data_IF_500236908810
#
_entry.id   IF_500236908810
#
_cell.length_a   1.000
_cell.length_b   1.000
_cell.length_c   1.000
_cell.angle_alpha   90.00
_cell.angle_beta   90.00
_cell.angle_gamma   90.00
#
_symmetry.space_group_name_H-M   'P 1'
#
loop_
_entity.id
_entity.type
_entity.pdbx_description
1 polymer ?
#
# COMPACT_ATOMS: atom_id res chain seq x y z
N UNK A 1 23.00 13.18 -11.78
CA UNK A 1 22.45 12.70 -11.18
C UNK A 1 21.38 12.17 -11.26
N UNK A 2 21.45 10.42 -11.29
CA UNK A 2 20.12 9.34 -10.91
C UNK A 2 18.97 9.80 -9.96
N UNK A 3 17.71 9.77 -10.49
CA UNK A 3 16.90 10.06 -9.61
C UNK A 3 16.62 9.23 -8.34
N UNK A 4 16.52 9.42 -7.11
CA UNK A 4 16.45 8.59 -6.24
C UNK A 4 15.58 7.87 -5.93
N UNK A 5 15.39 6.64 -5.86
CA UNK A 5 14.44 5.68 -5.89
C UNK A 5 13.29 5.84 -4.39
N UNK A 6 12.09 5.10 -4.98
CA UNK A 6 11.08 5.20 -3.54
C UNK A 6 11.14 3.54 -3.13
N UNK A 7 11.41 3.06 -2.23
CA UNK A 7 11.52 1.40 -1.38
C UNK A 7 9.77 1.40 -0.90
N UNK A 8 9.28 0.28 -1.68
CA UNK A 8 8.13 -0.33 -0.74
C UNK A 8 8.43 -1.58 -0.80
N UNK A 9 8.07 -1.45 1.08
CA UNK A 9 8.27 -2.67 1.52
C UNK A 9 7.09 -3.41 2.16
N UNK A 10 6.69 -4.68 1.96
CA UNK A 10 5.98 -5.45 2.38
C UNK A 10 5.15 -6.84 1.31
N UNK A 11 3.80 -6.88 1.19
CA UNK A 11 3.77 -7.68 0.55
C UNK A 11 4.02 -8.11 -0.84
N UNK A 12 3.80 -9.57 -1.35
CA UNK A 12 3.34 -9.83 -2.84
C UNK A 12 2.85 -10.75 -2.32
N UNK A 13 1.92 -11.52 -3.30
CA UNK A 13 1.17 -12.42 -3.44
C UNK A 13 0.51 -12.63 -4.64
N UNK A 14 -0.23 -13.65 -5.25
CA UNK A 14 -1.34 -13.95 -6.23
C UNK A 14 -2.97 -13.68 -5.66
N UNK A 15 -3.52 -13.24 -6.59
CA UNK A 15 -4.75 -12.87 -6.45
C UNK A 15 -5.51 -13.76 -7.66
N UNK A 16 -6.25 -15.01 -7.31
CA UNK A 16 -7.05 -16.04 -8.05
C UNK A 16 -8.44 -14.92 -8.37
N UNK A 17 -9.34 -14.27 -9.53
CA UNK A 17 -10.23 -13.30 -9.11
C UNK A 17 -11.14 -13.67 -10.26
N UNK A 18 -11.78 -14.48 -9.70
CA UNK A 18 -13.29 -14.85 -10.09
C UNK A 18 -14.33 -14.29 -9.96
N UNK A 19 -14.49 -13.76 -11.26
CA UNK A 19 -16.26 -12.79 -11.48
C UNK A 19 -17.34 -13.91 -11.64
N UNK A 20 -18.39 -13.61 -11.06
CA UNK A 20 -18.99 -14.30 -11.15
C UNK A 20 -20.56 -13.15 -11.00
N UNK A 21 -21.92 -13.52 -11.48
CA UNK A 21 -22.44 -12.50 -11.90
C UNK A 21 -23.41 -12.38 -9.87
N UNK A 22 -23.52 -13.73 -9.15
CA UNK A 22 -24.20 -13.16 -7.73
C UNK A 22 -23.28 -14.13 -6.95
N UNK A 23 -23.03 -13.73 -5.78
CA UNK A 23 -22.51 -14.43 -4.82
C UNK A 23 -22.87 -15.77 -4.54
N UNK A 24 -22.10 -16.89 -4.64
CA UNK A 24 -22.63 -18.43 -4.47
C UNK A 24 -23.16 -19.01 -2.97
N UNK A 25 -24.40 -19.13 -3.68
CA UNK A 25 -24.50 -19.86 -2.34
C UNK A 25 -23.82 -20.85 -1.80
N UNK A 26 -24.12 -21.31 -0.20
CA UNK A 26 -23.05 -22.51 0.10
C UNK A 26 -23.18 -23.70 -0.49
N UNK A 27 -22.43 -24.90 -0.69
CA UNK A 27 -22.51 -26.30 -0.98
C UNK A 27 -23.34 -25.88 -2.56
N UNK A 28 -23.10 -25.24 -3.56
CA UNK A 28 -23.44 -24.79 -4.97
C UNK A 28 -22.08 -24.93 -6.04
N UNK A 29 -22.28 -25.34 -7.21
CA UNK A 29 -21.51 -25.43 -8.44
C UNK A 29 -22.08 -24.10 -8.71
N UNK A 30 -20.78 -23.44 -8.91
CA UNK A 30 -21.29 -21.99 -9.77
C UNK A 30 -19.98 -21.46 -10.88
N UNK A 31 -20.55 -21.17 -11.96
CA UNK A 31 -19.77 -21.20 -12.85
C UNK A 31 -19.45 -19.64 -12.77
N UNK A 32 -18.36 -19.34 -12.88
CA UNK A 32 -17.63 -18.02 -13.42
C UNK A 32 -18.00 -17.40 -14.46
N UNK A 33 -17.90 -16.05 -15.06
CA UNK A 33 -18.10 -15.16 -16.20
C UNK A 33 -17.17 -15.39 -16.39
N UNK A 34 -15.86 -14.97 -15.75
CA UNK A 34 -14.77 -14.74 -16.43
C UNK A 34 -13.45 -15.23 -14.71
N UNK A 35 -12.22 -15.29 -15.21
CA UNK A 35 -11.54 -15.69 -13.99
C UNK A 35 -9.83 -15.08 -14.66
N UNK A 36 -9.53 -14.63 -13.79
CA UNK A 36 -8.02 -13.88 -13.97
C UNK A 36 -6.80 -14.09 -12.84
N UNK A 37 -5.77 -14.28 -13.26
CA UNK A 37 -4.58 -14.09 -12.16
C UNK A 37 -4.18 -12.59 -12.20
N UNK A 38 -4.03 -12.14 -11.10
CA UNK A 38 -3.09 -10.56 -10.79
C UNK A 38 -2.17 -10.83 -9.34
N UNK A 39 -1.04 -9.66 -9.96
CA UNK A 39 -0.52 -9.47 -8.90
C UNK A 39 -1.13 -8.78 -7.87
N UNK A 40 -1.19 -9.34 -6.58
CA UNK A 40 -1.82 -8.44 -5.06
C UNK A 40 -0.16 -8.26 -4.23
N UNK A 41 -0.73 -7.58 -2.77
CA UNK A 41 -0.02 -7.27 -1.76
C UNK A 41 -0.10 -5.72 -2.21
N UNK A 42 -0.28 -5.30 -1.14
CA UNK A 42 -0.42 -3.61 -1.04
C UNK A 42 0.87 -2.75 -1.16
N UNK A 43 2.54 -3.54 -0.81
CA UNK A 43 3.22 -2.96 -1.15
C UNK A 43 3.82 -2.83 -2.32
N UNK A 44 3.64 -3.64 -2.91
CA UNK A 44 3.72 -4.47 -4.68
C UNK A 44 3.18 -3.60 -5.63
N UNK A 45 1.41 -3.54 -5.16
CA UNK A 45 0.83 -2.36 -5.46
C UNK A 45 1.13 -1.19 -5.58
N UNK A 46 1.53 -0.52 -4.80
CA UNK A 46 2.22 0.82 -4.63
C UNK A 46 3.21 0.92 -5.50
N UNK A 47 4.40 0.05 -5.69
CA UNK A 47 5.19 0.01 -6.59
C UNK A 47 4.85 0.10 -8.01
N UNK A 48 3.64 -0.48 -8.45
CA UNK A 48 3.14 -0.63 -10.04
C UNK A 48 2.59 1.22 -10.04
N UNK A 49 1.70 1.47 -9.03
CA UNK A 49 1.48 3.12 -9.24
C UNK A 49 2.41 4.41 -9.07
N UNK A 50 3.19 3.94 -8.56
CA UNK A 50 4.76 4.57 -8.37
C UNK A 50 5.36 4.55 -9.76
N UNK A 51 5.26 3.42 -10.50
CA UNK A 51 6.06 3.34 -11.54
C UNK A 51 5.38 3.79 -13.11
N UNK A 52 4.05 3.45 -12.66
CA UNK A 52 2.96 4.27 -14.01
C UNK A 52 2.68 5.46 -13.90
N UNK A 53 3.23 6.28 -12.60
CA UNK A 53 3.29 7.94 -12.50
C UNK A 53 4.69 8.50 -12.78
N UNK A 54 5.49 7.20 -13.19
CA UNK A 54 6.73 7.62 -13.32
C UNK A 54 7.85 7.70 -12.20
N UNK A 55 8.00 7.39 -11.17
CA UNK A 55 8.57 7.45 -10.37
C UNK A 55 9.33 5.99 -10.27
N UNK A 56 10.81 6.24 -10.08
CA UNK A 56 12.16 4.91 -10.34
C UNK A 56 11.53 4.40 -8.39
N UNK A 57 11.35 3.18 -8.70
CA UNK A 57 10.58 2.75 -7.68
C UNK A 57 11.42 1.17 -7.23
N UNK A 58 11.82 0.70 -6.04
CA UNK A 58 11.65 -0.01 -6.14
C UNK A 58 10.65 -0.93 -4.84
N UNK A 59 10.70 -2.80 -4.95
CA UNK A 59 10.26 -3.42 -3.83
C UNK A 59 11.41 -4.29 -3.11
N UNK A 60 10.75 -4.57 -1.62
CA UNK A 60 11.10 -5.20 -0.80
C UNK A 60 10.17 -6.19 -0.49
N UNK A 61 10.37 -7.57 -0.77
CA UNK A 61 9.31 -8.32 0.10
C UNK A 61 9.57 -9.86 0.13
N UNK A 62 9.37 -10.74 0.89
CA UNK A 62 9.78 -12.75 0.51
C UNK A 62 9.08 -13.12 -0.51
N UNK A 63 9.54 -14.44 -1.21
CA UNK A 63 9.73 -14.54 -1.68
C UNK A 63 9.51 -16.11 -1.83
N UNK A 64 8.34 -17.48 -2.15
CA UNK A 64 9.02 -18.46 -1.97
C UNK A 64 8.58 -18.79 -3.57
N UNK A 65 9.23 -20.32 -4.38
CA UNK A 65 9.37 -20.61 -5.53
C UNK A 65 8.36 -20.96 -5.89
N UNK A 66 8.09 -21.23 -7.52
CA UNK A 66 6.85 -21.52 -7.63
C UNK A 66 6.32 -20.62 -9.22
N UNK A 67 5.27 -21.44 -9.54
CA UNK A 67 4.68 -20.82 -11.15
C UNK A 67 3.69 -19.31 -10.57
N UNK A 68 3.26 -19.22 -9.00
CA UNK A 68 2.88 -17.92 -8.71
C UNK A 68 3.73 -17.35 -8.73
N UNK A 69 4.70 -17.44 -8.14
CA UNK A 69 6.27 -16.46 -8.14
C UNK A 69 6.34 -15.94 -9.25
N UNK A 70 6.45 -16.65 -10.67
CA UNK A 70 7.40 -16.56 -11.83
C UNK A 70 6.29 -15.54 -12.42
N UNK A 71 4.57 -15.58 -12.34
CA UNK A 71 3.85 -14.56 -12.36
C UNK A 71 3.94 -13.59 -12.02
N UNK A 72 3.88 -13.14 -10.54
CA UNK A 72 4.49 -12.03 -10.17
C UNK A 72 5.47 -11.71 -10.26
N UNK A 73 6.20 -11.88 -10.61
CA UNK A 73 7.97 -11.35 -10.26
C UNK A 73 8.05 -10.71 -12.30
N UNK A 74 7.54 -11.79 -13.69
CA UNK A 74 7.06 -11.19 -14.32
C UNK A 74 6.60 -9.79 -14.54
N UNK A 75 5.07 -9.72 -13.90
CA UNK A 75 4.45 -8.31 -13.75
C UNK A 75 5.00 -7.59 -13.27
N UNK A 76 5.89 -7.75 -12.32
CA UNK A 76 6.57 -6.70 -11.44
C UNK A 76 7.48 -5.80 -12.49
N UNK A 77 8.41 -7.24 -13.44
CA UNK A 77 9.21 -6.64 -14.34
C UNK A 77 8.34 -5.92 -15.41
N UNK A 78 7.34 -6.07 -16.28
CA UNK A 78 6.36 -5.56 -16.64
C UNK A 78 6.31 -4.16 -16.38
N UNK A 79 6.38 -3.74 -15.43
CA UNK A 79 5.69 -2.53 -15.23
C UNK A 79 7.11 -1.49 -14.23
N UNK A 80 8.57 -2.14 -15.07
CA UNK A 80 9.79 -1.41 -14.28
C UNK A 80 10.15 -1.53 -13.07
N UNK A 81 9.22 -2.28 -12.15
CA UNK A 81 9.78 -2.14 -10.51
C UNK A 81 11.10 -2.77 -10.74
N UNK A 82 12.06 -2.53 -9.87
CA UNK A 82 13.44 -2.82 -8.99
C UNK A 82 13.53 -3.71 -8.13
N UNK A 83 14.05 -5.02 -7.74
CA UNK A 83 13.63 -6.22 -7.43
C UNK A 83 14.76 -6.72 -6.65
N UNK A 84 15.81 -5.24 -6.25
CA UNK A 84 17.17 -5.72 -5.80
C UNK A 84 17.22 -6.12 -4.32
N UNK A 85 15.99 -6.59 -3.64
CA UNK A 85 15.81 -6.51 -2.01
C UNK A 85 14.63 -7.66 -2.04
N UNK A 86 14.79 -8.85 -3.05
CA UNK A 86 13.95 -10.15 -2.39
C UNK A 86 14.52 -11.22 -1.73
N UNK A 87 13.62 -11.23 -0.82
CA UNK A 87 14.25 -12.36 0.13
C UNK A 87 13.43 -13.83 -0.21
N UNK A 88 14.33 -14.66 -0.81
CA UNK A 88 14.09 -16.11 -0.80
C UNK A 88 14.10 -16.75 0.12
N UNK A 89 12.66 -17.70 0.36
CA UNK A 89 12.06 -18.79 1.04
C UNK A 89 11.88 -20.35 0.55
N UNK A 90 12.84 -20.58 0.50
CA UNK A 90 12.59 -21.82 -0.82
C UNK A 90 11.95 -23.26 0.26
N UNK A 91 11.69 -23.03 1.15
CA UNK A 91 10.79 -24.02 2.16
C UNK A 91 9.68 -23.48 2.40
N UNK A 92 9.10 -22.69 1.85
CA UNK A 92 7.61 -21.80 2.00
C UNK A 92 6.76 -22.12 0.62
N UNK A 93 5.62 -21.96 1.10
CA UNK A 93 4.93 -21.76 -0.09
C UNK A 93 4.79 -20.27 -0.51
N UNK A 94 4.38 -19.74 -1.95
CA UNK A 94 3.94 -18.83 -2.25
C UNK A 94 2.51 -18.17 -1.51
N UNK A 95 2.55 -16.83 -1.34
CA UNK A 95 1.14 -16.47 -0.69
C UNK A 95 0.23 -16.26 -2.11
N UNK A 96 -1.22 -16.48 -1.56
CA UNK A 96 -2.27 -16.44 -2.63
C UNK A 96 -3.48 -16.14 -1.53
N UNK A 97 -4.47 -14.98 -2.63
CA UNK A 97 -5.90 -15.09 -2.33
C UNK A 97 -6.67 -15.68 -3.63
N UNK A 98 -7.77 -16.05 -3.25
CA UNK A 98 -9.51 -16.01 -3.87
C UNK A 98 -10.13 -15.07 -3.18
N UNK A 99 -10.06 -14.15 -4.91
CA UNK A 99 -11.01 -13.09 -4.66
C UNK A 99 -12.48 -13.65 -5.42
N UNK A 100 -13.44 -12.94 -4.74
CA UNK A 100 -14.89 -13.58 -5.71
C UNK A 100 -15.23 -12.26 -5.80
N UNK A 101 -15.42 -11.75 -6.86
CA UNK A 101 -15.87 -10.43 -7.43
C UNK A 101 -17.38 -10.79 -7.73
N UNK A 102 -18.43 -10.33 -7.60
CA UNK A 102 -19.78 -9.95 -7.10
C UNK A 102 -20.36 -9.17 -8.92
N UNK A 103 -20.78 -9.27 -9.92
CA UNK A 103 -20.81 -8.22 -10.75
C UNK A 103 -21.99 -7.56 -10.43
N UNK A 104 -23.17 -8.40 -10.09
CA UNK A 104 -24.70 -7.34 -10.17
C UNK A 104 -24.36 -6.65 -8.69
N UNK A 105 -23.24 -7.25 -7.57
CA UNK A 105 -23.56 -6.47 -5.88
C UNK A 105 -22.49 -5.20 -6.54
N UNK A 106 -21.37 -5.26 -7.02
CA UNK A 106 -20.33 -4.47 -7.28
C UNK A 106 -19.57 -5.11 -5.78
N UNK A 107 -19.82 -5.95 -4.97
CA UNK A 107 -18.86 -6.44 -3.97
C UNK A 107 -17.67 -7.55 -4.33
N UNK A 108 -16.93 -7.60 -3.27
CA UNK A 108 -15.49 -8.33 -3.35
C UNK A 108 -15.90 -9.42 -2.31
N UNK A 109 -15.02 -10.17 -2.16
CA UNK A 109 -14.97 -11.31 -0.67
C UNK A 109 -13.45 -12.10 -1.46
N UNK A 110 -12.36 -11.94 -0.02
CA UNK A 110 -10.79 -12.10 -0.32
C UNK A 110 -10.78 -13.51 0.80
N UNK A 111 -10.44 -14.28 0.51
CA UNK A 111 -9.90 -15.52 0.99
C UNK A 111 -8.33 -15.25 1.07
N UNK A 112 -7.46 -14.76 1.97
CA UNK A 112 -6.02 -15.07 1.81
C UNK A 112 -5.46 -16.06 2.61
N UNK A 113 -4.35 -16.59 2.08
CA UNK A 113 -3.83 -18.20 2.58
C UNK A 113 -2.00 -17.42 2.25
N UNK A 114 -1.66 -17.04 3.97
CA UNK A 114 -0.36 -16.61 3.56
C UNK A 114 1.10 -17.92 3.63
N UNK A 115 0.40 -19.31 3.64
CA UNK A 115 1.41 -20.25 3.60
C UNK A 115 2.55 -19.93 3.62
N UNK A 116 3.02 -20.15 4.97
CA UNK A 116 3.96 -19.71 5.94
C UNK A 116 5.06 -19.05 5.19
N UNK A 117 5.30 -18.59 4.67
CA UNK A 117 5.92 -17.70 4.36
C UNK A 117 6.26 -16.45 5.36
N UNK A 118 7.49 -16.29 6.18
CA UNK A 118 7.77 -15.42 6.74
C UNK A 118 8.05 -13.78 6.18
N UNK A 119 7.55 -12.75 6.96
CA UNK A 119 7.89 -11.37 6.17
C UNK A 119 9.30 -10.67 6.35
N UNK A 120 9.90 -10.12 5.46
CA UNK A 120 11.05 -9.54 5.92
C UNK A 120 11.27 -8.94 7.26
N UNK A 121 12.75 -9.09 7.47
CA UNK A 121 13.08 -8.92 8.97
C UNK A 121 14.14 -7.51 8.66
N UNK A 122 14.31 -6.66 10.10
CA UNK A 122 15.55 -6.31 10.13
C UNK A 122 16.92 -6.46 9.62
N UNK A 123 17.20 -7.46 9.76
CA UNK A 123 18.48 -8.32 9.35
C UNK A 123 18.38 -8.14 7.86
N UNK A 124 17.16 -8.43 7.18
CA UNK A 124 17.44 -8.31 6.29
C UNK A 124 17.57 -7.19 5.23
N UNK A 125 16.84 -6.41 5.73
CA UNK A 125 16.79 -4.78 5.74
C UNK A 125 18.45 -4.18 6.33
N UNK A 126 19.38 -4.60 6.63
CA UNK A 126 20.74 -4.40 6.72
C UNK A 126 21.24 -3.94 5.22
N UNK A 127 21.21 -4.83 4.91
CA UNK A 127 21.24 -5.00 3.34
C UNK A 127 21.40 -4.08 2.47
N UNK A 128 19.92 -2.81 2.66
CA UNK A 128 19.45 -2.03 2.01
C UNK A 128 20.72 -0.55 1.94
N UNK A 129 21.19 -0.41 0.97
CA UNK A 129 21.87 0.87 0.66
C UNK A 129 20.66 2.18 1.06
N UNK A 130 20.37 3.02 2.01
CA UNK A 130 20.00 3.76 2.20
C UNK A 130 20.03 5.45 1.08
N UNK A 131 21.51 5.07 0.76
CA UNK A 131 21.86 6.32 -0.32
C UNK A 131 20.79 6.32 -1.41
N UNK A 132 20.61 5.16 -1.86
CA UNK A 132 20.10 5.27 -3.07
C UNK A 132 18.61 5.72 -3.13
N UNK A 133 18.10 5.57 -1.80
CA UNK A 133 15.95 6.14 -1.19
C UNK A 133 15.98 7.36 -1.38
N UNK A 134 14.85 7.99 -1.56
CA UNK A 134 14.58 9.35 -1.18
C UNK A 134 13.35 8.98 -0.07
N UNK A 135 12.52 7.77 -0.24
CA UNK A 135 11.53 7.70 0.71
C UNK A 135 11.54 6.05 0.70
N UNK A 136 10.88 5.51 1.52
CA UNK A 136 11.02 4.48 2.08
C UNK A 136 9.33 4.08 2.69
N UNK A 137 8.58 3.15 2.27
CA UNK A 137 7.01 3.17 2.48
C UNK A 137 6.85 1.48 2.87
N UNK A 138 6.70 1.33 4.28
CA UNK A 138 5.86 0.14 4.99
C UNK A 138 4.75 -0.24 4.71
N UNK A 139 4.22 -1.30 4.49
CA UNK A 139 3.21 -1.80 4.39
C UNK A 139 3.14 -2.30 5.67
N UNK A 140 1.85 -2.26 6.88
CA UNK A 140 2.37 -2.63 8.06
C UNK A 140 1.96 -4.07 8.03
N UNK A 141 2.50 -5.00 8.29
CA UNK A 141 2.84 -6.23 8.97
C UNK A 141 3.79 -6.99 10.12
N UNK A 142 4.79 -7.30 9.99
CA UNK A 142 5.84 -7.32 11.05
C UNK A 142 6.04 -6.14 12.00
N UNK A 143 4.96 -5.71 12.50
CA UNK A 143 5.61 -4.76 13.02
C UNK A 143 6.69 -4.09 14.07
N UNK A 144 7.40 -5.04 14.94
CA UNK A 144 8.55 -5.03 15.66
C UNK A 144 9.82 -5.13 14.93
N UNK A 145 9.58 -5.95 13.55
CA UNK A 145 10.65 -5.38 12.63
C UNK A 145 11.04 -4.51 11.92
N UNK A 146 9.58 -3.83 11.48
CA UNK A 146 9.41 -2.76 10.58
C UNK A 146 9.92 -0.99 11.96
N UNK A 147 9.65 -1.47 12.90
CA UNK A 147 10.24 -0.37 13.85
C UNK A 147 11.44 -0.23 14.13
N UNK A 148 12.35 -1.52 14.03
CA UNK A 148 13.70 -1.81 14.13
C UNK A 148 13.86 -0.88 12.55
N UNK A 149 13.43 -1.09 11.54
CA UNK A 149 13.83 -0.14 10.27
C UNK A 149 13.85 1.10 10.24
N UNK A 150 12.89 1.41 10.30
CA UNK A 150 12.50 2.57 10.74
C UNK A 150 13.49 3.26 11.24
N UNK A 151 13.65 2.98 12.93
CA UNK A 151 14.83 3.08 13.77
C UNK A 151 16.28 3.20 12.75
N UNK A 152 16.93 2.28 12.13
CA UNK A 152 17.97 2.50 11.38
C UNK A 152 17.62 3.87 10.51
N UNK A 153 16.85 3.81 9.42
CA UNK A 153 16.44 5.04 8.52
C UNK A 153 16.44 6.29 9.40
N UNK A 154 16.18 6.24 10.58
CA UNK A 154 16.08 7.60 11.49
C UNK A 154 17.00 7.62 12.26
N UNK A 155 18.64 6.91 12.42
CA UNK A 155 20.02 6.85 13.01
C UNK A 155 20.57 7.63 11.70
N UNK A 156 20.67 6.84 10.21
CA UNK A 156 21.08 6.87 9.06
C UNK A 156 20.41 8.58 8.66
N UNK A 157 19.53 9.54 8.92
CA UNK A 157 19.20 10.69 9.02
C UNK A 157 19.13 11.64 9.88
N UNK A 158 20.37 11.23 11.08
CA UNK A 158 20.71 12.23 11.99
C UNK A 158 22.19 11.99 11.61
N UNK A 159 22.56 11.42 10.50
CA UNK A 159 23.86 11.59 10.07
C UNK A 159 24.09 12.04 8.51
N UNK A 160 23.22 12.11 8.41
CA UNK A 160 23.87 12.83 6.65
C UNK A 160 23.11 13.96 6.34
N UNK A 161 23.33 15.06 5.24
CA UNK A 161 22.77 16.08 5.09
C UNK A 161 21.41 15.82 4.96
N UNK A 162 20.65 17.16 5.07
CA UNK A 162 19.16 17.20 5.13
C UNK A 162 18.60 16.90 3.64
N UNK A 163 19.33 17.42 2.37
CA UNK A 163 18.94 16.72 1.35
C UNK A 163 19.35 15.34 0.91
N UNK A 164 19.77 14.56 1.79
CA UNK A 164 19.94 13.23 1.79
C UNK A 164 19.16 12.58 2.60
N UNK A 165 18.56 12.94 3.14
CA UNK A 165 17.51 12.06 3.86
C UNK A 165 16.62 11.26 3.67
N UNK A 166 15.94 10.20 4.09
CA UNK A 166 14.99 9.10 3.43
C UNK A 166 13.47 9.76 4.24
N UNK A 167 12.58 10.15 3.48
CA UNK A 167 11.09 10.21 4.20
C UNK A 167 10.56 8.80 4.43
N UNK A 168 9.78 8.66 5.19
CA UNK A 168 9.39 7.39 5.71
C UNK A 168 7.56 7.39 6.13
N UNK A 169 7.51 6.63 5.53
CA UNK A 169 5.54 6.27 5.71
C UNK A 169 5.57 4.55 5.94
N UNK A 170 4.18 4.93 6.43
CA UNK A 170 3.84 3.64 7.25
C UNK A 170 2.17 3.34 6.63
N UNK A 171 1.70 2.16 6.20
CA UNK A 171 0.19 1.70 6.24
C UNK A 171 -0.53 1.31 6.97
N UNK A 172 -1.29 1.05 8.00
CA UNK A 172 -1.85 0.40 9.11
C UNK A 172 -2.89 0.30 8.33
N UNK A 173 -3.36 -0.90 7.66
CA UNK A 173 -4.28 -1.24 6.89
C UNK A 173 -5.39 -2.17 7.76
N UNK A 174 -4.90 -3.02 8.45
CA UNK A 174 -5.49 -3.89 9.51
C UNK A 174 -5.91 -3.16 10.59
N UNK A 175 -6.79 -3.84 11.05
CA UNK A 175 -7.73 -3.54 12.77
C UNK A 175 -6.63 -4.95 13.35
N UNK A 176 -5.43 -4.62 13.79
CA UNK A 176 -4.54 -5.84 14.37
C UNK A 176 -4.38 -4.47 15.57
N UNK A 177 -4.02 -4.70 16.62
CA UNK A 177 -2.96 -4.19 17.80
C UNK A 177 -1.94 -3.86 17.81
N UNK A 178 -1.26 -5.27 17.41
CA UNK A 178 0.42 -5.33 17.27
C UNK A 178 1.01 -3.66 16.08
N UNK A 179 0.36 -3.66 15.22
CA UNK A 179 0.28 -2.75 14.26
C UNK A 179 0.48 -1.89 14.49
N UNK A 180 -0.24 -1.19 15.46
CA UNK A 180 -0.35 0.33 16.44
C UNK A 180 0.67 0.95 16.94
N UNK A 181 1.71 0.37 16.96
CA UNK A 181 2.54 0.61 17.78
C UNK A 181 3.48 1.36 16.45
N UNK A 182 3.16 1.15 15.07
CA UNK A 182 4.37 1.33 13.88
C UNK A 182 3.71 3.89 13.71
N UNK A 183 2.28 3.87 14.10
CA UNK A 183 2.16 5.00 14.24
C UNK A 183 2.73 5.68 14.90
N UNK A 184 3.68 5.87 15.91
CA UNK A 184 4.61 6.33 16.41
C UNK A 184 6.09 6.61 15.73
N UNK A 185 6.31 6.13 14.47
CA UNK A 185 7.35 5.91 14.35
C UNK A 185 7.84 7.49 12.58
N UNK A 186 7.06 6.94 12.02
CA UNK A 186 7.21 7.53 10.41
C UNK A 186 6.80 8.63 10.40
N UNK A 187 7.15 9.31 9.33
CA UNK A 187 6.61 10.75 8.72
C UNK A 187 5.47 10.94 8.63
N UNK A 188 5.01 9.93 7.98
CA UNK A 188 3.49 9.78 6.89
C UNK A 188 2.58 8.70 7.63
N UNK A 189 1.47 8.91 8.22
CA UNK A 189 0.87 7.52 8.54
C UNK A 189 -0.44 7.23 7.84
N UNK A 190 -0.60 6.00 7.07
CA UNK A 190 -1.52 5.84 6.37
C UNK A 190 -2.73 5.23 7.27
N UNK A 191 -3.84 5.65 7.54
CA UNK A 191 -4.71 4.43 8.44
C UNK A 191 -5.78 4.67 7.35
N UNK A 192 -6.18 3.07 7.13
CA UNK A 192 -7.57 2.62 7.03
C UNK A 192 -9.02 3.11 7.17
N UNK A 193 -9.78 3.14 6.70
CA UNK A 193 -11.07 3.42 7.24
C UNK A 193 -11.49 2.14 8.21
N UNK A 194 -11.23 1.13 8.21
CA UNK A 194 -11.38 -0.25 9.04
C UNK A 194 -10.86 -0.21 10.09
N UNK A 195 -9.33 0.49 10.27
CA UNK A 195 -8.52 0.78 11.33
C UNK A 195 -9.74 1.78 12.32
N UNK A 196 -9.92 3.01 11.44
CA UNK A 196 -10.19 3.91 12.48
C UNK A 196 -11.53 3.68 12.93
N UNK A 197 -12.42 2.54 12.22
CA UNK A 197 -13.73 2.34 13.30
C UNK A 197 -13.07 1.33 13.90
N UNK A 198 -12.35 0.76 14.13
CA UNK A 198 -11.59 -0.54 15.29
C UNK A 198 -11.76 0.95 16.32
N UNK A 199 -10.72 1.83 15.92
CA UNK A 199 -11.15 2.90 17.43
C UNK A 199 -12.44 3.49 17.45
N UNK A 200 -13.39 3.09 17.29
CA UNK A 200 -14.21 3.83 17.11
C UNK A 200 -14.93 4.99 16.79
N UNK A 201 -14.13 5.57 15.55
CA UNK A 201 -14.28 6.77 14.71
C UNK A 201 -14.81 6.40 13.86
N UNK A 202 -15.61 7.65 13.43
CA UNK A 202 -17.06 7.32 12.54
C UNK A 202 -16.86 8.45 10.93
N UNK A 203 -15.51 8.77 11.10
CA UNK A 203 -15.63 9.52 9.97
C UNK A 203 -13.75 9.66 9.54
N UNK A 204 -13.59 10.50 8.77
CA UNK A 204 -12.17 10.53 7.84
C UNK A 204 -11.29 11.71 9.44
N UNK A 205 -12.16 12.27 8.87
CA UNK A 205 -11.55 13.94 10.35
C UNK A 205 -11.55 13.84 11.14
N UNK A 206 -12.55 13.04 12.10
CA UNK A 206 -12.20 12.57 13.17
C UNK A 206 -10.97 11.40 13.73
N UNK A 207 -10.92 10.57 12.47
CA UNK A 207 -9.56 10.23 12.55
C UNK A 207 -8.41 10.37 13.02
N UNK A 208 -8.23 11.26 11.50
CA UNK A 208 -7.12 11.82 11.71
C UNK A 208 -6.61 13.02 13.16
N UNK A 209 -7.72 13.89 13.41
CA UNK A 209 -7.36 14.20 14.48
C UNK A 209 -7.60 13.43 15.91
N UNK A 210 -7.77 12.82 16.06
CA UNK A 210 -8.33 11.55 17.50
C UNK A 210 -6.42 10.76 17.39
N UNK A 211 -6.01 10.58 16.21
CA UNK A 211 -4.77 9.57 15.89
C UNK A 211 -3.47 10.71 16.18
N UNK A 212 -3.29 12.08 16.01
CA UNK A 212 -2.79 12.90 16.28
C UNK A 212 -2.00 12.69 17.71
N UNK A 213 -2.28 12.28 18.38
CA UNK A 213 -1.63 12.08 20.07
C UNK A 213 -0.91 10.73 20.11
N UNK A 214 -1.21 9.75 19.12
CA UNK A 214 -0.21 8.86 18.75
C UNK A 214 0.58 8.29 17.76
N UNK A 215 0.56 9.10 17.11
CA UNK A 215 1.88 9.64 15.85
C UNK A 215 2.92 10.98 16.38
N UNK A 216 4.41 10.75 15.38
CA UNK A 216 5.49 11.15 16.42
C UNK A 216 4.95 12.79 16.25
N UNK A 217 5.57 13.72 16.90
CA UNK A 217 5.88 15.24 16.68
C UNK A 217 6.17 15.20 15.07
N UNK A 218 5.33 16.11 14.77
CA UNK A 218 5.87 16.51 13.30
C UNK A 218 5.04 15.66 12.22
N UNK A 219 4.77 14.29 12.14
CA UNK A 219 4.22 13.35 11.24
C UNK A 219 3.14 13.90 10.56
N UNK A 220 2.48 13.93 9.36
CA UNK A 220 1.12 13.87 8.72
C UNK A 220 0.63 12.34 8.88
N UNK A 221 -0.83 12.98 9.35
CA UNK A 221 -1.73 11.64 9.40
C UNK A 221 -2.78 11.78 8.23
N UNK A 222 -3.11 10.41 7.59
CA UNK A 222 -3.60 10.28 6.21
C UNK A 222 -4.59 9.53 6.69
N UNK A 223 -6.12 9.89 6.44
CA UNK A 223 -7.26 8.54 6.62
C UNK A 223 -8.22 8.94 5.07
N UNK A 224 -8.15 7.80 4.34
CA UNK A 224 -8.95 7.43 2.83
C UNK A 224 -10.24 6.98 3.32
N UNK A 225 -11.75 7.15 3.22
CA UNK A 225 -12.88 7.26 3.41
C UNK A 225 -13.52 6.87 2.38
N UNK A 226 -13.34 5.99 1.21
CA UNK A 226 -13.82 5.52 0.19
C UNK A 226 -14.57 6.84 -0.43
N UNK A 227 -16.10 6.22 -0.66
CA UNK A 227 -16.74 7.75 -1.35
C UNK A 227 -17.00 8.87 -0.71
N UNK A 228 -16.39 9.28 0.60
CA UNK A 228 -16.24 10.41 1.34
C UNK A 228 -15.12 10.97 0.84
N UNK A 229 -13.80 10.41 0.28
CA UNK A 229 -12.92 11.21 -0.13
C UNK A 229 -11.85 10.85 0.95
N UNK A 230 -10.97 11.75 1.23
CA UNK A 230 -9.99 11.62 2.08
C UNK A 230 -9.72 12.69 3.10
N UNK A 231 -9.11 12.62 4.56
CA UNK A 231 -8.54 13.53 5.29
C UNK A 231 -7.37 13.20 5.86
N UNK A 232 -6.40 14.83 5.32
CA UNK A 232 -5.03 14.55 6.25
C UNK A 232 -5.37 15.55 7.63
N UNK A 233 -4.26 15.08 8.53
CA UNK A 233 -3.86 16.30 8.98
C UNK A 233 -2.18 16.65 8.82
N UNK A 234 -1.85 17.47 8.78
CA UNK A 234 -0.13 18.19 8.44
C UNK A 234 0.50 18.52 9.90
N UNK A 235 2.15 18.47 9.91
CA UNK A 235 2.75 18.40 10.93
C UNK A 235 2.14 20.01 11.79
N UNK A 236 1.92 20.72 10.86
CA UNK A 236 1.23 21.73 11.49
C UNK A 236 0.00 21.68 12.23
N UNK A 237 -0.82 21.09 11.99
CA UNK A 237 -2.07 20.73 12.59
C UNK A 237 -3.29 21.49 11.65
N UNK A 238 -3.00 21.62 10.56
CA UNK A 238 -3.48 22.11 9.57
C UNK A 238 -4.39 20.92 8.82
N UNK A 239 -5.88 20.99 9.31
CA UNK A 239 -6.55 19.34 8.23
C UNK A 239 -7.01 20.22 7.13
N UNK A 240 -6.73 19.08 6.39
CA UNK A 240 -6.90 19.21 4.80
C UNK A 240 -7.74 18.01 4.46
N UNK A 241 -9.15 18.38 3.34
CA UNK A 241 -9.97 17.67 2.85
C UNK A 241 -9.75 17.52 1.39
N UNK A 242 -10.11 15.94 0.66
CA UNK A 242 -10.36 15.93 -0.74
C UNK A 242 -11.49 14.91 -1.14
N UNK A 243 -12.87 15.50 -1.86
CA UNK A 243 -13.57 14.65 -1.80
C UNK A 243 -13.24 13.66 -3.08
N UNK A 244 -13.91 12.46 -3.23
CA UNK A 244 -13.48 11.14 -3.84
C UNK A 244 -14.12 11.82 -5.86
N UNK A 245 -12.96 10.95 -6.31
CA UNK A 245 -13.54 11.03 -7.50
C UNK A 245 -13.94 10.00 -8.55
N UNK A 246 -15.56 9.83 -7.89
CA UNK A 246 -15.87 8.29 -8.54
C UNK A 246 -15.88 8.27 -10.62
N UNK A 247 -15.68 7.51 -10.82
CA UNK A 247 -15.59 6.98 -12.00
C UNK A 247 -17.15 7.19 -12.60
N UNK A 248 -17.62 6.96 -13.76
CA UNK A 248 -18.49 6.98 -14.52
C UNK A 248 -19.08 5.46 -14.51
N UNK A 249 -18.80 4.65 -14.46
CA UNK A 249 -18.98 3.31 -14.21
C UNK A 249 -17.75 2.68 -13.03
N UNK A 250 -18.40 2.13 -12.13
CA UNK A 250 -16.64 1.24 -11.02
C UNK A 250 -17.24 0.07 -12.01
N UNK A 251 -15.64 -0.23 -12.05
CA UNK A 251 -15.41 -1.68 -12.77
C UNK A 251 -14.81 -2.64 -11.91
N UNK A 252 -13.33 -1.60 -11.08
CA UNK A 252 -12.54 -2.99 -10.26
C UNK A 252 -12.52 -1.95 -8.75
N UNK A 253 -12.76 -1.84 -7.73
CA UNK A 253 -11.96 -1.33 -6.45
C UNK A 253 -11.20 -1.85 -5.82
N UNK A 254 -10.84 -3.66 -6.39
CA UNK A 254 -9.24 -3.66 -5.84
C UNK A 254 -8.01 -2.84 -5.93
N UNK A 255 -7.35 -2.99 -4.97
CA UNK A 255 -6.06 -1.99 -5.04
C UNK A 255 -6.54 -0.24 -5.01
N UNK A 256 -7.39 0.02 -5.05
CA UNK A 256 -8.01 1.13 -5.23
C UNK A 256 -6.98 2.25 -4.06
N UNK A 257 -7.07 1.52 -2.42
CA UNK A 257 -6.97 2.04 -1.37
C UNK A 257 -4.64 2.17 -1.71
N UNK A 258 -4.71 1.15 -2.14
CA UNK A 258 -2.81 0.67 -2.77
C UNK A 258 -2.64 2.47 -3.79
N UNK A 259 -3.73 2.21 -4.44
CA UNK A 259 -3.21 3.58 -5.60
C UNK A 259 -3.42 4.76 -5.16
N UNK A 260 -3.92 5.03 -4.15
CA UNK A 260 -4.46 6.24 -3.18
C UNK A 260 -3.07 6.25 -2.59
N UNK A 261 -2.65 5.75 -1.78
CA UNK A 261 -1.62 5.99 -1.18
C UNK A 261 -0.40 6.00 -1.78
N UNK A 262 0.04 5.24 -2.92
CA UNK A 262 1.09 5.35 -4.00
C UNK A 262 0.87 6.96 -4.48
N UNK A 263 0.07 7.57 -5.00
CA UNK A 263 -0.81 8.87 -5.66
C UNK A 263 -0.06 9.95 -4.39
N UNK A 264 -0.32 9.86 -3.29
CA UNK A 264 -0.30 10.68 -2.36
C UNK A 264 1.71 10.72 -1.91
N UNK A 265 1.83 9.47 -2.29
CA UNK A 265 3.56 9.18 -1.88
C UNK A 265 4.10 9.79 -2.76
N UNK A 266 3.83 9.57 -4.34
CA UNK A 266 4.13 10.08 -5.31
C UNK A 266 4.64 11.68 -5.27
N UNK A 267 3.38 12.23 -5.14
CA UNK A 267 2.99 14.17 -5.04
C UNK A 267 3.78 14.37 -3.49
N UNK A 268 3.50 14.07 -2.66
CA UNK A 268 4.93 14.37 -1.32
C UNK A 268 5.95 14.43 -1.92
N UNK A 269 6.57 12.79 -2.44
CA UNK A 269 8.11 12.96 -2.81
C UNK A 269 8.71 13.73 -3.74
N UNK A 270 7.68 14.64 -4.89
CA UNK A 270 8.14 15.98 -5.37
C UNK A 270 7.73 16.45 -4.69
N UNK A 271 7.80 17.12 -3.08
CA UNK A 271 7.18 18.70 -2.88
C UNK A 271 5.88 18.72 -2.59
N UNK A 272 5.11 18.74 -3.14
CA UNK A 272 3.79 18.69 -3.23
C UNK A 272 3.14 19.30 -1.71
N UNK A 273 2.26 20.14 -2.11
CA UNK A 273 1.38 20.39 -0.55
C UNK A 273 0.53 19.29 -0.13
N UNK A 274 0.38 19.33 1.08
CA UNK A 274 -0.33 18.00 1.48
C UNK A 274 -2.06 17.94 0.41
N UNK A 275 -2.56 19.18 0.56
CA UNK A 275 -3.92 19.02 -0.33
C UNK A 275 -3.73 18.92 -1.41
N UNK A 276 -2.89 18.99 -2.20
CA UNK A 276 -2.49 18.62 -3.81
C UNK A 276 -2.20 17.42 -3.38
N UNK A 277 -1.51 16.67 -2.84
CA UNK A 277 -0.97 15.28 -2.81
C UNK A 277 -2.90 14.72 -2.80
N UNK A 278 -3.01 14.99 -1.30
CA UNK A 278 -4.41 13.94 -1.14
C UNK A 278 -5.36 14.07 -2.11
N UNK A 279 -5.27 15.73 -3.42
CA UNK A 279 -6.11 15.70 -4.23
C UNK A 279 -5.43 14.58 -4.80
N UNK A 280 -4.59 14.40 -5.45
CA UNK A 280 -3.98 13.98 -6.40
C UNK A 280 -4.01 12.04 -6.22
N UNK A 281 -4.14 12.15 -5.14
CA UNK A 281 -4.69 10.98 -4.43
C UNK A 281 -5.88 10.35 -4.50
N UNK A 282 -6.81 10.90 -4.49
CA UNK A 282 -8.44 10.58 -4.44
C UNK A 282 -8.52 10.72 -5.91
N UNK A 283 -7.93 11.44 -7.01
CA UNK A 283 -7.97 11.72 -8.23
C UNK A 283 -7.59 10.40 -9.02
N UNK A 284 -6.32 9.72 -8.33
CA UNK A 284 -5.91 8.51 -9.21
C UNK A 284 -6.49 7.41 -9.09
N UNK A 285 -6.92 7.18 -7.74
CA UNK A 285 -7.93 6.33 -6.89
C UNK A 285 -9.06 6.24 -7.42
N UNK A 286 -9.92 7.38 -7.91
CA UNK A 286 -10.95 7.14 -8.38
C UNK A 286 -10.81 6.71 -10.08
N UNK A 287 -9.73 6.84 -10.73
CA UNK A 287 -9.36 6.27 -12.25
C UNK A 287 -9.17 4.95 -11.78
N UNK A 288 -8.60 4.41 -10.93
CA UNK A 288 -8.41 2.89 -10.92
C UNK A 288 -9.72 2.23 -10.26
N UNK A 289 -10.45 3.05 -9.86
CA UNK A 289 -11.79 2.47 -9.80
C UNK A 289 -12.73 2.04 -11.08
N UNK A 290 -12.43 2.35 -12.29
CA UNK A 290 -13.00 2.21 -13.49
C UNK A 290 -12.13 2.13 -14.11
N UNK A 291 -11.10 0.95 -14.19
CA UNK A 291 -10.57 0.25 -15.04
C UNK A 291 -10.27 -1.50 -14.13
N UNK A 292 -10.15 -2.65 -15.07
CA UNK A 292 -9.59 -3.47 -14.60
C UNK A 292 -7.88 -3.55 -14.35
N UNK A 293 -7.40 -3.88 -12.79
CA UNK A 293 -6.11 -4.06 -12.84
C UNK A 293 -5.50 -2.30 -12.31
N UNK A 294 -3.90 -1.92 -13.22
CA UNK A 294 -3.80 -0.64 -12.88
C UNK A 294 -3.48 -0.11 -14.42
N UNK A 295 -3.49 -0.61 -15.12
CA UNK A 295 -3.13 0.25 -16.81
C UNK A 295 -4.48 1.12 -17.32
N UNK A 296 -3.96 2.31 -17.31
CA UNK A 296 -5.11 3.21 -17.77
C UNK A 296 -5.32 4.02 -16.37
N UNK A 297 -4.62 4.22 -15.73
CA UNK A 297 -4.89 5.03 -14.30
C UNK A 297 -3.92 6.42 -14.28
N UNK A 298 -3.04 6.38 -15.43
CA UNK A 298 -2.33 7.59 -15.96
C UNK A 298 -2.57 8.19 -16.66
#
# INVERSE_FOLDING_TARGET
MEEKRILCIGLVCLDIISVVDMYPAEDTDTRCLSQRWQRGGNASNSCTVLSLLGAPCAFMGSLAPGHAADFVLADLRRYAVELPHLVSHPESSFPTSIVISSASRGTRTILHTNRNLPDVTAQDFEQVDLTQYKWIHWEGRNAAEQVKMIQRVEEYNQTCPAHQRVSTSVEVEKPREELYQLFGYADVVFVSKDVAKDFGFHSAPEAVKRLRSRVRPGATVICAWAEAGADALGPDGELVHSDAFPPETIVDTLGAGDTFNAAVLFALSRGQRLQEALTFGCQVAGRKCGVHGYDGIV
#
